data_IF_209577214661
#
_entry.id   IF_209577214661
#
_cell.length_a   1.000
_cell.length_b   1.000
_cell.length_c   1.000
_cell.angle_alpha   90.00
_cell.angle_beta   90.00
_cell.angle_gamma   90.00
#
_symmetry.space_group_name_H-M   'P 1'
#
loop_
_entity.id
_entity.type
_entity.pdbx_description
1 polymer ?
#
# COMPACT_ATOMS: atom_id res chain seq x y z
N UNK A 1 -5.62 31.24 13.39
CA UNK A 1 -5.13 31.66 12.38
C UNK A 1 -3.54 31.42 12.73
N UNK A 2 -2.68 30.66 12.18
CA UNK A 2 -1.57 30.11 13.00
C UNK A 2 -0.59 31.79 12.41
N UNK A 3 0.57 32.41 13.17
CA UNK A 3 1.47 32.86 12.71
C UNK A 3 2.41 32.80 11.59
N UNK A 4 2.39 33.95 10.18
CA UNK A 4 3.02 34.02 9.42
C UNK A 4 4.35 33.92 9.27
N UNK A 5 5.55 32.78 8.86
CA UNK A 5 6.64 32.52 9.32
C UNK A 5 7.07 33.76 9.17
N UNK A 6 7.22 34.60 8.31
CA UNK A 6 7.71 36.03 8.24
C UNK A 6 7.22 36.85 9.37
N UNK A 7 6.49 36.79 9.76
CA UNK A 7 5.88 37.18 11.23
C UNK A 7 6.82 36.85 12.78
N UNK A 8 6.93 35.57 12.39
CA UNK A 8 8.04 34.76 13.80
C UNK A 8 9.65 34.85 13.09
N UNK A 9 10.00 35.02 11.93
CA UNK A 9 11.35 35.92 11.75
C UNK A 9 11.85 37.28 11.90
N UNK A 10 10.40 37.89 11.95
CA UNK A 10 10.55 39.51 12.23
C UNK A 10 11.01 39.59 13.87
N UNK A 11 10.12 39.13 14.67
CA UNK A 11 9.46 38.36 15.82
C UNK A 11 11.10 38.21 16.97
N UNK A 12 11.71 37.14 16.24
CA UNK A 12 12.97 36.45 16.70
C UNK A 12 14.05 37.49 16.91
N UNK A 13 13.91 38.86 16.24
CA UNK A 13 15.12 39.47 15.98
C UNK A 13 15.52 40.39 17.34
N UNK A 14 14.08 40.43 18.09
CA UNK A 14 14.15 41.19 19.71
C UNK A 14 13.90 40.11 20.60
N UNK A 15 14.68 38.31 20.44
CA UNK A 15 14.73 38.09 21.67
C UNK A 15 15.92 37.39 22.06
N UNK A 16 16.30 37.51 23.43
CA UNK A 16 17.63 36.70 23.66
C UNK A 16 17.95 35.49 22.86
N UNK A 17 19.11 35.00 22.46
CA UNK A 17 19.98 33.83 21.49
C UNK A 17 18.97 33.35 22.50
N UNK A 18 19.35 32.28 23.77
CA UNK A 18 18.23 31.24 23.93
C UNK A 18 17.08 30.76 23.68
N UNK A 19 16.12 32.08 23.95
CA UNK A 19 14.72 32.24 23.57
C UNK A 19 14.36 32.33 21.64
N UNK A 20 15.32 32.64 21.11
CA UNK A 20 15.51 32.67 19.50
C UNK A 20 15.97 31.70 19.16
N UNK A 21 16.69 30.86 19.58
CA UNK A 21 16.91 29.51 19.42
C UNK A 21 15.66 28.34 19.28
N UNK A 22 15.24 28.43 20.62
CA UNK A 22 14.03 27.40 21.20
C UNK A 22 12.99 28.09 20.05
N UNK A 23 12.21 29.27 20.03
CA UNK A 23 11.13 29.22 18.91
C UNK A 23 11.76 29.01 17.94
N UNK A 24 12.86 29.00 17.11
CA UNK A 24 13.37 28.63 15.74
C UNK A 24 13.05 27.02 15.55
N UNK A 25 13.71 26.06 16.73
CA UNK A 25 13.61 25.07 16.79
C UNK A 25 12.23 24.13 16.77
N UNK A 26 11.48 24.78 17.81
CA UNK A 26 10.31 24.74 17.64
C UNK A 26 9.55 24.96 16.20
N UNK A 27 9.84 25.81 15.72
CA UNK A 27 8.98 26.59 14.09
C UNK A 27 9.30 25.83 13.14
N UNK A 28 10.99 25.04 13.04
CA UNK A 28 11.54 23.90 12.51
C UNK A 28 10.45 22.60 12.64
N UNK A 29 10.45 22.39 13.62
CA UNK A 29 10.13 21.06 13.79
C UNK A 29 8.33 21.16 13.22
N UNK A 30 7.35 22.47 13.72
CA UNK A 30 6.07 22.40 12.98
C UNK A 30 5.91 22.74 11.96
N UNK A 31 6.95 23.53 10.99
CA UNK A 31 7.15 23.60 9.69
C UNK A 31 7.29 22.00 9.22
N UNK A 32 8.18 21.21 9.24
CA UNK A 32 8.29 19.77 8.70
C UNK A 32 7.32 19.02 9.01
N UNK A 33 6.51 19.17 10.51
CA UNK A 33 5.53 17.90 10.36
C UNK A 33 4.30 18.53 9.54
N UNK A 34 3.73 19.91 9.34
CA UNK A 34 3.15 20.37 8.15
C UNK A 34 3.56 20.22 6.73
N UNK A 35 5.28 20.21 6.83
CA UNK A 35 5.37 19.67 4.86
C UNK A 35 5.66 18.13 4.64
N UNK A 36 5.23 17.56 5.98
CA UNK A 36 5.45 15.62 5.85
C UNK A 36 3.90 15.59 5.54
N UNK A 37 2.78 15.80 5.82
CA UNK A 37 1.72 16.24 5.82
C UNK A 37 1.10 16.30 4.43
N UNK A 38 1.68 17.29 3.80
CA UNK A 38 1.22 17.68 2.54
C UNK A 38 1.87 16.90 1.09
N UNK A 39 2.95 16.12 2.18
CA UNK A 39 3.58 15.24 0.53
C UNK A 39 3.32 13.93 1.13
N UNK A 40 2.54 13.17 2.26
CA UNK A 40 1.36 12.87 2.61
C UNK A 40 0.22 12.92 1.98
N UNK A 41 -0.39 13.39 1.41
CA UNK A 41 -1.36 13.86 0.90
C UNK A 41 -1.44 13.76 -0.66
N UNK A 42 -0.26 14.63 -0.93
CA UNK A 42 -0.11 14.95 -2.20
C UNK A 42 0.65 13.31 -2.94
N UNK A 43 0.99 12.44 -1.87
CA UNK A 43 1.20 11.16 -2.50
C UNK A 43 0.42 10.16 -3.03
N UNK A 44 -1.28 10.50 -1.59
CA UNK A 44 -2.21 9.83 -1.72
C UNK A 44 -3.31 10.67 -2.79
N UNK A 45 -3.05 11.79 -3.20
CA UNK A 45 -3.66 12.15 -4.60
C UNK A 45 -3.07 11.38 -5.85
N UNK A 46 -1.73 11.72 -5.87
CA UNK A 46 -0.66 11.01 -7.07
C UNK A 46 -1.55 9.55 -7.46
N UNK A 47 -1.67 8.99 -5.87
CA UNK A 47 -2.27 7.32 -5.95
C UNK A 47 -3.55 7.31 -6.35
N UNK A 48 -4.31 8.04 -6.30
CA UNK A 48 -5.66 8.14 -6.36
C UNK A 48 -5.63 8.09 -8.27
N UNK A 49 -4.92 9.71 -8.75
CA UNK A 49 -5.14 9.65 -10.17
C UNK A 49 -3.78 8.46 -11.02
N UNK A 50 -3.19 7.57 -10.17
CA UNK A 50 -2.51 6.27 -10.63
C UNK A 50 -3.30 5.04 -10.92
N UNK A 51 -4.85 5.59 -10.21
CA UNK A 51 -6.08 4.52 -10.55
C UNK A 51 -6.90 4.63 -11.35
N UNK A 52 -6.88 6.07 -11.93
CA UNK A 52 -7.86 6.52 -12.77
C UNK A 52 -7.29 6.66 -14.07
N UNK A 53 -6.40 6.16 -14.07
CA UNK A 53 -5.26 5.81 -15.70
C UNK A 53 -5.62 4.67 -15.80
N UNK A 54 -5.39 4.42 -17.38
CA UNK A 54 -4.75 3.08 -18.27
C UNK A 54 -3.82 2.62 -17.24
N UNK A 55 -3.61 1.14 -17.24
CA UNK A 55 -2.46 0.07 -16.77
C UNK A 55 -1.47 0.71 -17.37
N UNK A 56 -1.56 0.89 -18.59
CA UNK A 56 0.53 1.61 -19.35
C UNK A 56 0.56 3.40 -18.77
N UNK A 57 -0.29 3.87 -18.51
CA UNK A 57 0.17 5.17 -17.80
C UNK A 57 0.20 5.11 -16.56
N UNK A 58 -0.20 3.98 -15.44
CA UNK A 58 -0.63 3.62 -14.05
C UNK A 58 1.37 3.95 -13.47
N UNK A 59 2.15 3.03 -14.33
CA UNK A 59 3.89 3.26 -13.54
C UNK A 59 4.22 4.29 -13.35
N UNK A 60 4.36 5.29 -14.68
CA UNK A 60 5.17 6.85 -13.42
C UNK A 60 4.23 7.52 -12.99
N UNK A 61 3.36 7.09 -12.93
CA UNK A 61 2.54 8.10 -11.73
C UNK A 61 2.59 6.70 -10.25
N UNK A 62 2.47 5.76 -10.25
CA UNK A 62 3.06 4.97 -8.81
C UNK A 62 4.58 5.48 -8.91
N UNK A 63 5.70 5.90 -9.72
CA UNK A 63 6.86 6.21 -9.41
C UNK A 63 7.13 7.47 -9.07
N UNK A 64 6.35 8.37 -8.96
CA UNK A 64 5.96 9.88 -9.05
C UNK A 64 5.47 9.49 -7.11
N UNK A 65 4.37 9.00 -6.86
CA UNK A 65 3.54 8.73 -5.44
C UNK A 65 4.32 8.42 -4.46
N UNK A 66 5.31 7.21 -5.06
CA UNK A 66 6.35 6.29 -4.02
C UNK A 66 7.81 7.35 -3.76
N UNK A 67 7.92 8.18 -4.58
CA UNK A 67 8.79 8.97 -4.63
C UNK A 67 8.78 10.42 -3.36
N UNK A 68 7.32 10.77 -3.71
CA UNK A 68 6.81 11.93 -2.92
C UNK A 68 6.65 10.80 -1.28
N UNK A 69 5.91 9.82 -1.34
CA UNK A 69 5.70 9.39 0.16
C UNK A 69 7.41 8.70 0.65
N UNK A 70 8.23 8.89 0.36
CA UNK A 70 9.74 8.45 0.35
C UNK A 70 10.24 9.78 1.60
N UNK A 71 9.78 11.25 0.63
CA UNK A 71 9.97 11.94 1.24
C UNK A 71 9.56 12.78 2.37
N UNK A 72 8.24 12.22 2.79
CA UNK A 72 7.44 12.43 3.85
C UNK A 72 8.00 11.26 4.73
N UNK A 73 7.90 9.90 4.89
CA UNK A 73 8.83 9.39 5.58
C UNK A 73 9.82 9.26 6.04
N UNK A 74 10.72 10.54 5.55
CA UNK A 74 12.49 10.67 5.94
C UNK A 74 11.60 12.06 6.69
N UNK A 75 10.96 12.70 6.94
CA UNK A 75 10.69 13.88 8.18
C UNK A 75 9.79 12.96 8.92
N UNK A 76 8.87 12.47 8.56
CA UNK A 76 7.84 11.75 9.62
C UNK A 76 7.30 10.59 9.90
N UNK A 77 7.54 9.79 10.36
CA UNK A 77 7.31 7.86 9.93
C UNK A 77 5.88 7.90 10.96
N UNK A 78 4.71 8.18 10.16
CA UNK A 78 3.38 7.43 11.04
C UNK A 78 2.84 6.01 10.43
N UNK A 79 2.00 5.71 10.98
CA UNK A 79 1.25 4.46 10.38
C UNK A 79 0.75 4.66 9.00
N UNK A 80 -0.07 5.42 8.81
CA UNK A 80 -0.56 6.39 7.44
C UNK A 80 0.78 6.32 6.36
N UNK A 81 1.48 7.03 6.56
CA UNK A 81 2.91 6.83 5.65
C UNK A 81 3.15 5.43 5.20
N UNK A 82 3.14 4.82 6.46
CA UNK A 82 4.34 3.04 6.28
C UNK A 82 2.72 2.25 5.23
N UNK A 83 1.75 2.65 5.40
CA UNK A 83 0.01 2.15 4.91
C UNK A 83 0.11 2.65 3.44
N UNK A 84 0.49 3.79 3.21
CA UNK A 84 0.17 4.12 1.66
C UNK A 84 1.44 3.94 1.14
N UNK A 85 2.75 3.81 1.50
CA UNK A 85 3.62 3.43 0.96
C UNK A 85 4.25 2.00 0.01
N UNK A 86 3.21 1.29 1.37
CA UNK A 86 2.90 -0.59 0.98
C UNK A 86 1.87 -0.32 0.07
N UNK A 87 0.87 0.35 0.53
CA UNK A 87 -0.59 0.25 -0.78
C UNK A 87 0.37 0.70 -2.20
N UNK A 88 1.12 1.91 -2.54
CA UNK A 88 1.46 1.91 -3.95
C UNK A 88 2.45 1.01 -4.40
N UNK A 89 3.47 0.26 -3.19
CA UNK A 89 4.23 -0.71 -3.87
C UNK A 89 3.54 -2.04 -4.27
N UNK A 90 2.43 -2.24 -3.53
CA UNK A 90 1.41 -3.23 -4.11
C UNK A 90 0.79 -2.87 -5.09
N UNK A 91 0.16 -1.56 -5.84
CA UNK A 91 0.24 -1.55 -7.10
C UNK A 91 1.65 -1.95 -8.26
N UNK A 92 2.24 -0.92 -7.59
CA UNK A 92 3.81 -1.36 -8.56
C UNK A 92 3.68 -2.89 -8.65
N UNK A 93 3.46 -3.89 -8.04
CA UNK A 93 3.72 -4.94 -8.32
C UNK A 93 3.11 -5.89 -9.14
N UNK A 94 1.46 -5.32 -9.31
CA UNK A 94 0.50 -6.10 -10.08
C UNK A 94 1.25 -5.50 -11.47
N UNK A 95 1.68 -4.27 -11.88
CA UNK A 95 1.99 -4.14 -12.63
C UNK A 95 3.60 -4.37 -13.46
N UNK A 96 4.49 -4.54 -12.70
CA UNK A 96 5.52 -4.90 -13.01
C UNK A 96 5.86 -6.24 -13.93
N UNK A 97 6.21 -7.07 -14.79
CA UNK A 97 6.65 -8.31 -15.80
C UNK A 97 7.54 -9.10 -14.73
N UNK A 98 8.88 -8.11 -14.52
CA UNK A 98 9.80 -8.65 -14.04
C UNK A 98 9.39 -9.48 -12.75
N UNK A 99 9.49 -10.58 -12.45
CA UNK A 99 9.49 -11.24 -11.27
C UNK A 99 10.33 -10.64 -10.12
N UNK A 100 11.69 -10.93 -10.57
CA UNK A 100 12.77 -10.09 -9.38
C UNK A 100 12.26 -9.19 -8.53
N UNK A 101 12.09 -8.24 -10.13
CA UNK A 101 11.81 -6.56 -9.06
C UNK A 101 10.51 -6.94 -8.06
N UNK A 102 9.03 -7.68 -8.79
CA UNK A 102 7.86 -8.00 -7.62
C UNK A 102 8.53 -8.51 -6.37
N UNK A 103 9.55 -9.52 -6.25
CA UNK A 103 9.93 -10.67 -5.08
C UNK A 103 10.53 -8.98 -4.50
N UNK A 104 11.42 -8.60 -4.80
CA UNK A 104 12.39 -7.50 -4.27
C UNK A 104 11.01 -6.08 -3.19
N UNK A 105 10.10 -5.89 -4.39
CA UNK A 105 9.18 -5.10 -3.56
C UNK A 105 7.97 -5.68 -2.48
N UNK A 106 7.73 -6.64 -3.00
CA UNK A 106 7.33 -7.85 -2.32
C UNK A 106 7.96 -7.92 -0.44
N UNK A 107 8.80 -7.79 -0.55
CA UNK A 107 9.72 -7.35 0.78
C UNK A 107 9.58 -6.13 0.87
N UNK A 108 9.64 -5.40 0.56
CA UNK A 108 9.51 -3.80 1.12
C UNK A 108 8.44 -4.15 1.85
N UNK A 109 6.83 -4.31 1.02
CA UNK A 109 5.87 -4.38 1.20
C UNK A 109 6.04 -5.04 2.91
N UNK A 110 6.43 -6.14 2.71
CA UNK A 110 6.43 -6.91 4.25
C UNK A 110 7.31 -6.54 5.13
N UNK A 111 8.70 -5.59 4.82
CA UNK A 111 9.17 -4.65 5.69
C UNK A 111 8.59 -3.59 6.73
N UNK A 112 7.25 -3.00 5.71
CA UNK A 112 6.59 -1.85 6.30
C UNK A 112 5.60 -2.20 6.59
N UNK A 113 5.17 -3.58 6.71
CA UNK A 113 3.65 -4.07 7.47
C UNK A 113 4.31 -4.65 8.62
N UNK A 114 5.78 -5.04 8.84
CA UNK A 114 6.10 -5.71 10.02
C UNK A 114 6.52 -4.15 11.24
N UNK A 115 7.17 -3.52 10.57
CA UNK A 115 6.82 -1.54 11.25
C UNK A 115 5.95 -1.23 11.51
N UNK A 116 4.60 -1.32 10.66
CA UNK A 116 3.05 -0.61 10.48
C UNK A 116 2.55 -1.95 12.07
N UNK A 117 2.80 -2.55 12.17
CA UNK A 117 2.43 -3.62 13.46
C UNK A 117 3.11 -3.61 14.49
N UNK A 118 4.43 -3.06 14.39
CA UNK A 118 4.85 -2.32 16.08
C UNK A 118 4.41 -1.06 15.98
N UNK A 119 3.58 -0.03 15.42
CA UNK A 119 3.11 1.27 15.63
C UNK A 119 1.66 0.92 15.89
N UNK A 120 1.01 0.32 14.94
CA UNK A 120 -0.16 0.48 14.95
C UNK A 120 -0.88 -0.59 14.17
N UNK A 121 -1.58 -1.66 15.23
CA UNK A 121 -1.57 -2.98 14.20
C UNK A 121 -3.16 -2.88 13.81
N UNK A 122 -3.45 -1.58 14.54
CA UNK A 122 -5.64 -1.29 14.04
C UNK A 122 -5.36 -0.67 12.53
N UNK A 123 -4.86 -0.40 12.13
CA UNK A 123 -4.34 0.72 10.91
C UNK A 123 -5.27 -0.05 9.91
N UNK A 124 -6.21 0.78 9.24
CA UNK A 124 -7.23 -0.29 8.62
C UNK A 124 -6.94 -0.90 7.31
N UNK A 125 -5.86 -0.28 6.67
CA UNK A 125 -5.21 -0.77 5.38
C UNK A 125 -4.52 -1.88 5.68
N UNK A 126 -4.24 -2.12 6.99
CA UNK A 126 -2.86 -3.50 7.31
C UNK A 126 -3.31 -4.56 6.60
N UNK A 127 -4.34 -5.01 7.02
CA UNK A 127 -5.43 -6.75 6.56
C UNK A 127 -5.11 -6.39 5.56
N UNK A 128 -5.81 -5.78 4.10
CA UNK A 128 -5.86 -5.45 3.18
C UNK A 128 -4.94 -5.48 2.47
N UNK A 129 -3.51 -4.99 2.84
CA UNK A 129 -2.17 -5.10 2.30
C UNK A 129 -1.50 -6.05 2.49
N UNK A 130 -1.73 -6.61 4.02
CA UNK A 130 -1.44 -7.67 4.70
C UNK A 130 -1.70 -9.10 3.39
N UNK A 131 -3.24 -9.59 3.45
CA UNK A 131 -3.90 -10.32 2.65
C UNK A 131 -3.71 -10.39 1.40
N UNK A 132 -3.40 -8.91 0.46
CA UNK A 132 -2.86 -9.16 -0.89
C UNK A 132 -1.27 -9.64 -0.82
N UNK A 133 -0.42 -9.42 -0.27
CA UNK A 133 0.93 -9.82 -0.22
C UNK A 133 0.77 -11.57 -0.30
N UNK A 134 0.15 -12.01 0.99
CA UNK A 134 -0.35 -13.14 0.87
C UNK A 134 -0.14 -14.13 -0.08
N UNK A 135 -1.91 -13.93 -0.64
CA UNK A 135 -2.11 -14.68 -1.77
C UNK A 135 -1.42 -14.31 -2.43
N UNK A 136 -0.43 -12.98 -3.23
CA UNK A 136 0.50 -12.93 -3.90
C UNK A 136 1.82 -13.74 -3.80
N UNK A 137 2.61 -14.59 -2.17
CA UNK A 137 2.99 -14.95 -2.26
C UNK A 137 2.88 -16.84 -2.46
N UNK A 138 1.49 -16.81 -2.09
CA UNK A 138 0.81 -18.13 -2.67
C UNK A 138 0.48 -18.41 -3.53
N UNK A 139 0.72 -17.70 -4.61
CA UNK A 139 0.42 -17.78 -6.28
C UNK A 139 2.21 -17.88 -6.64
N UNK A 140 2.81 -17.89 -6.02
CA UNK A 140 4.02 -18.32 -6.74
C UNK A 140 4.44 -19.40 -7.46
N UNK A 141 4.59 -19.29 -8.73
CA UNK A 141 4.78 -20.80 -9.31
C UNK A 141 6.10 -21.31 -9.05
N UNK A 142 5.46 -22.90 -8.85
CA UNK A 142 6.46 -23.64 -8.62
C UNK A 142 8.21 -23.92 -8.84
N UNK A 143 8.42 -23.63 -10.23
CA UNK A 143 9.33 -23.05 -10.66
C UNK A 143 10.03 -21.91 -10.50
N UNK A 144 10.19 -21.00 -10.56
CA UNK A 144 9.87 -19.59 -9.54
C UNK A 144 10.18 -19.78 -7.69
N UNK A 145 9.37 -20.98 -7.26
CA UNK A 145 9.71 -21.38 -5.90
C UNK A 145 11.01 -22.00 -5.80
N UNK A 146 11.42 -22.71 -6.82
CA UNK A 146 12.52 -23.50 -7.31
C UNK A 146 14.09 -22.30 -6.97
N UNK A 147 13.64 -21.47 -7.62
CA UNK A 147 14.59 -20.51 -8.08
C UNK A 147 14.76 -19.55 -6.96
N UNK A 148 13.77 -19.18 -6.65
CA UNK A 148 13.56 -18.49 -4.89
C UNK A 148 14.39 -19.07 -4.15
N UNK A 149 14.15 -20.46 -3.84
CA UNK A 149 15.10 -21.86 -2.74
C UNK A 149 16.43 -21.68 -2.97
N UNK A 150 16.94 -21.79 -4.21
CA UNK A 150 18.50 -21.31 -4.79
C UNK A 150 18.83 -19.96 -4.81
N UNK A 151 18.06 -18.85 -5.15
CA UNK A 151 19.32 -17.42 -5.39
C UNK A 151 18.70 -16.74 -4.53
N UNK A 152 17.27 -16.51 -3.83
CA UNK A 152 16.79 -15.80 -3.01
C UNK A 152 17.13 -15.68 -1.55
N UNK A 153 17.32 -14.59 -0.68
CA UNK A 153 17.39 -13.85 0.76
C UNK A 153 16.77 -15.45 1.43
N UNK A 154 16.73 -15.43 2.75
CA UNK A 154 15.55 -16.67 3.67
C UNK A 154 14.62 -15.73 4.28
N UNK A 155 14.93 -14.64 3.88
CA UNK A 155 13.07 -13.84 4.41
C UNK A 155 12.07 -14.10 3.97
N UNK A 156 12.58 -14.39 1.89
CA UNK A 156 11.37 -14.63 1.04
C UNK A 156 11.17 -16.06 0.94
N UNK A 157 11.84 -16.37 1.22
CA UNK A 157 11.56 -18.12 2.15
C UNK A 157 10.86 -18.21 3.04
N UNK A 158 11.13 -17.38 3.70
CA UNK A 158 9.71 -17.33 4.77
C UNK A 158 8.47 -16.58 4.51
N UNK A 159 8.60 -16.00 4.07
CA UNK A 159 7.48 -15.22 3.41
C UNK A 159 6.22 -16.02 2.95
N UNK A 160 7.14 -16.87 1.61
CA UNK A 160 6.68 -17.78 0.82
C UNK A 160 5.88 -19.23 1.77
N UNK A 161 6.61 -19.40 2.50
CA UNK A 161 6.64 -21.33 3.54
C UNK A 161 5.31 -20.61 4.25
N UNK A 162 5.48 -19.05 5.07
CA UNK A 162 4.55 -18.86 6.08
C UNK A 162 2.72 -18.70 5.31
N UNK A 163 2.72 -18.41 3.48
CA UNK A 163 1.92 -17.75 3.25
C UNK A 163 0.76 -19.18 2.67
N UNK A 164 -0.40 -19.21 2.39
CA UNK A 164 -1.33 -19.80 2.08
C UNK A 164 -2.93 -19.43 1.58
N UNK A 165 -3.58 -19.63 0.67
CA UNK A 165 -5.01 -19.10 0.39
C UNK A 165 -6.00 -18.53 1.80
N UNK A 166 -5.58 -20.09 2.54
CA UNK A 166 -6.50 -19.51 3.92
C UNK A 166 -6.10 -18.65 4.52
N UNK A 167 -4.95 -17.86 4.74
CA UNK A 167 -4.20 -17.10 5.50
C UNK A 167 -5.07 -15.99 5.23
N UNK A 168 -4.32 -15.75 3.47
CA UNK A 168 -4.61 -14.82 3.04
C UNK A 168 -6.17 -14.53 3.03
N UNK A 169 -7.33 -15.39 2.85
CA UNK A 169 -8.32 -15.18 3.10
C UNK A 169 -8.44 -14.85 4.89
N UNK A 170 -8.43 -15.46 5.55
CA UNK A 170 -8.47 -15.20 6.90
C UNK A 170 -8.11 -13.48 7.55
N UNK A 171 -7.21 -12.89 6.51
CA UNK A 171 -6.29 -12.16 6.57
C UNK A 171 -7.08 -10.61 6.07
N UNK A 172 -7.56 -11.02 5.32
CA UNK A 172 -8.70 -10.48 4.24
C UNK A 172 -9.77 -9.87 4.80
N UNK A 173 -10.74 -11.00 5.57
CA UNK A 173 -11.64 -11.03 6.15
C UNK A 173 -11.76 -9.94 7.52
N UNK A 174 -10.51 -9.78 7.93
CA UNK A 174 -10.55 -8.84 9.23
C UNK A 174 -10.65 -7.71 8.47
N UNK A 175 -10.26 -7.20 7.21
CA UNK A 175 -10.87 -5.95 6.71
C UNK A 175 -12.13 -5.22 6.69
N UNK A 176 -12.21 -4.40 7.53
CA UNK A 176 -13.93 -3.84 7.77
C UNK A 176 -13.97 -3.16 6.60
N UNK A 177 -13.72 -2.58 5.86
CA UNK A 177 -14.64 -2.14 4.63
C UNK A 177 -14.42 -2.90 3.61
N UNK A 178 -16.16 -3.15 2.82
CA UNK A 178 -16.13 -3.54 1.92
C UNK A 178 -16.14 -2.97 0.35
N UNK A 179 -14.37 -2.93 0.27
CA UNK A 179 -14.70 -2.25 -1.12
C UNK A 179 -14.52 -3.67 -2.37
N UNK A 180 -14.01 -2.91 -3.64
CA UNK A 180 -14.19 -3.97 -4.79
C UNK A 180 -12.79 -4.60 -5.03
N UNK A 181 -11.65 -3.61 -4.85
CA UNK A 181 -10.44 -4.51 -4.30
C UNK A 181 -10.67 -5.23 -3.50
N UNK A 182 -10.86 -5.07 -2.58
CA UNK A 182 -10.86 -6.26 -0.97
C UNK A 182 -11.78 -7.39 -1.39
N UNK A 183 -13.10 -7.22 -2.14
CA UNK A 183 -14.07 -8.42 -2.48
C UNK A 183 -13.26 -9.13 -3.54
N UNK A 184 -12.75 -8.39 -4.52
CA UNK A 184 -12.12 -9.02 -5.85
C UNK A 184 -10.67 -9.90 -5.13
N UNK A 185 -10.22 -9.77 -4.28
CA UNK A 185 -8.86 -10.78 -3.42
C UNK A 185 -9.46 -11.79 -2.91
N UNK A 186 -10.83 -11.31 -1.58
CA UNK A 186 -11.37 -12.44 -1.66
C UNK A 186 -12.02 -13.08 -2.51
N UNK A 187 -12.43 -13.03 -3.32
CA UNK A 187 -13.15 -13.72 -4.32
C UNK A 187 -11.82 -14.65 -5.32
N UNK A 188 -10.95 -14.29 -5.76
CA UNK A 188 -9.46 -15.08 -5.89
C UNK A 188 -9.07 -16.32 -4.91
N UNK A 189 -9.20 -15.65 -3.03
CA UNK A 189 -8.82 -16.43 -2.52
C UNK A 189 -9.63 -17.89 -2.81
N UNK A 190 -11.08 -17.79 -2.69
CA UNK A 190 -11.69 -18.97 -2.78
C UNK A 190 -12.05 -19.72 -3.83
N UNK A 191 -11.53 -19.00 -5.37
CA UNK A 191 -11.31 -19.75 -6.29
C UNK A 191 -9.89 -20.75 -5.71
N UNK A 192 -9.00 -20.23 -5.89
CA UNK A 192 -7.85 -21.18 -5.35
C UNK A 192 -7.77 -22.28 -3.94
N UNK A 193 -8.68 -21.93 -3.71
CA UNK A 193 -9.24 -23.08 -2.62
C UNK A 193 -10.62 -23.80 -3.46
N UNK A 194 -10.75 -23.80 -4.58
CA UNK A 194 -12.04 -24.79 -5.25
C UNK A 194 -13.48 -24.45 -4.62
N UNK A 195 -13.52 -22.70 -4.05
CA UNK A 195 -14.63 -22.83 -3.28
C UNK A 195 -15.73 -21.83 -3.96
N UNK A 196 -15.86 -22.32 -5.13
CA UNK A 196 -16.66 -21.72 -6.62
C UNK A 196 -17.66 -20.86 -6.29
N UNK A 197 -18.98 -21.33 -5.21
CA UNK A 197 -19.93 -20.44 -5.06
C UNK A 197 -19.71 -19.35 -3.96
N UNK A 198 -18.73 -19.22 -2.93
CA UNK A 198 -18.60 -18.31 -2.40
C UNK A 198 -17.57 -17.35 -3.49
N UNK A 199 -17.17 -17.58 -4.37
CA UNK A 199 -16.22 -17.03 -5.37
C UNK A 199 -17.77 -16.16 -6.38
N UNK A 200 -17.90 -16.69 -6.56
CA UNK A 200 -19.19 -16.08 -7.26
C UNK A 200 -20.60 -15.36 -6.67
N UNK A 201 -20.50 -15.31 -5.53
CA UNK A 201 -21.29 -14.05 -4.34
C UNK A 201 -20.40 -13.50 -4.44
N UNK A 202 -18.88 -13.52 -4.01
CA UNK A 202 -18.25 -12.19 -3.64
C UNK A 202 -18.27 -11.32 -5.31
N UNK A 203 -18.59 -12.21 -6.30
CA UNK A 203 -18.45 -11.23 -7.59
C UNK A 203 -19.90 -10.42 -8.05
N UNK A 204 -20.58 -11.38 -7.43
CA UNK A 204 -22.30 -10.73 -7.65
C UNK A 204 -22.34 -9.49 -6.34
N UNK A 205 -21.37 -9.52 -5.44
CA UNK A 205 -21.38 -8.18 -4.79
C UNK A 205 -20.61 -7.34 -5.38
N UNK A 206 -19.25 -7.39 -5.87
CA UNK A 206 -18.74 -6.16 -7.04
C UNK A 206 -19.40 -5.87 -7.95
N UNK A 207 -20.68 -6.63 -8.49
CA UNK A 207 -21.26 -5.73 -9.86
C UNK A 207 -22.44 -5.22 -9.21
N UNK A 208 -22.59 -4.95 -7.79
CA UNK A 208 -24.03 -4.12 -6.68
C UNK A 208 -23.11 -2.59 -6.76
N UNK A 209 -21.63 -2.57 -6.64
CA UNK A 209 -20.65 -1.84 -6.17
C UNK A 209 -20.62 -0.44 -7.66
N UNK A 210 -20.97 0.44 -7.29
CA UNK A 210 -19.98 1.71 -8.12
C UNK A 210 -18.56 1.87 -8.43
N UNK A 211 -17.84 1.56 -9.30
CA UNK A 211 -16.46 1.70 -9.32
C UNK A 211 -15.78 2.85 -9.48
N UNK A 212 -15.11 3.61 -8.30
CA UNK A 212 -14.91 5.04 -7.96
C UNK A 212 -13.84 5.40 -8.95
N UNK A 213 -12.95 3.79 -9.91
CA UNK A 213 -12.02 4.58 -10.86
C UNK A 213 -11.86 3.32 -11.59
N UNK A 214 -10.96 4.28 -12.42
CA UNK A 214 -10.74 3.24 -13.29
C UNK A 214 -10.16 1.84 -13.54
N UNK A 215 -9.33 1.90 -12.46
CA UNK A 215 -8.95 0.52 -11.78
C UNK A 215 -9.77 -0.73 -11.18
N UNK A 216 -10.71 -0.10 -10.45
CA UNK A 216 -11.83 -0.87 -10.10
C UNK A 216 -12.81 -1.21 -11.04
N UNK A 217 -13.06 -0.90 -12.40
CA UNK A 217 -13.76 -1.28 -13.54
C UNK A 217 -13.01 -1.98 -14.31
N UNK A 218 -11.20 -2.37 -14.08
CA UNK A 218 -10.23 -3.19 -14.18
C UNK A 218 -10.56 -4.49 -13.31
N UNK A 219 -11.15 -4.52 -12.35
CA UNK A 219 -10.72 -5.36 -11.43
C UNK A 219 -12.36 -6.07 -11.74
N UNK A 220 -13.51 -5.67 -11.88
CA UNK A 220 -14.24 -6.27 -12.49
C UNK A 220 -14.62 -7.38 -13.84
N UNK A 221 -13.35 -6.92 -14.60
CA UNK A 221 -12.89 -7.28 -15.91
C UNK A 221 -12.51 -8.25 -15.65
N UNK A 222 -11.53 -8.58 -14.76
CA UNK A 222 -10.64 -9.47 -14.16
C UNK A 222 -11.35 -10.66 -13.47
N UNK A 223 -12.37 -9.97 -12.54
CA UNK A 223 -12.83 -10.94 -11.42
C UNK A 223 -13.92 -11.82 -12.76
N UNK A 224 -14.38 -11.54 -13.82
CA UNK A 224 -15.18 -11.92 -14.87
C UNK A 224 -14.32 -13.15 -15.43
N UNK A 225 -13.47 -12.91 -15.90
CA UNK A 225 -12.53 -13.73 -16.80
C UNK A 225 -11.80 -14.68 -15.59
N UNK A 226 -11.80 -14.55 -14.46
CA UNK A 226 -10.87 -15.37 -13.24
C UNK A 226 -12.19 -16.47 -13.48
N UNK A 227 -13.07 -16.24 -13.08
CA UNK A 227 -14.77 -17.46 -13.19
C UNK A 227 -14.72 -17.96 -14.10
N UNK A 228 -14.46 -17.51 -15.14
CA UNK A 228 -14.21 -18.64 -16.45
C UNK A 228 -13.35 -19.36 -16.88
N UNK A 229 -12.47 -19.05 -16.25
CA UNK A 229 -10.66 -20.25 -16.49
C UNK A 229 -11.24 -21.16 -15.68
N UNK A 230 -12.32 -21.31 -14.52
CA UNK A 230 -12.30 -22.64 -13.33
C UNK A 230 -13.58 -23.09 -13.78
#
# INVERSE_FOLDING_TARGET
MKTPLRTILANIRNLQPESAERVLNETIEQQSKEYAELLFNLSKVQLARALDVSEKERKPLLKRAKKTIKRALKIETTGDCLALKARILGHQISITGNWKIKIQKALQVKDLLDRLEQIEITHEDYYLIRGMLLLSASSVPEFAQFLINWFCNSRIKALINASSYEKALQCLLKYKKSTMEANFFIMICYLKMHQRKQAEERHKLMKKMVAANLYEKELLVKARKELAKT
#
